data_IF_809216136934
#
_entry.id   IF_809216136934
#
_cell.length_a   1.000
_cell.length_b   1.000
_cell.length_c   1.000
_cell.angle_alpha   90.00
_cell.angle_beta   90.00
_cell.angle_gamma   90.00
#
_symmetry.space_group_name_H-M   'P 1'
#
loop_
_entity.id
_entity.type
_entity.pdbx_description
1 polymer ?
#
# COMPACT_ATOMS: atom_id res chain seq x y z
N UNK A 1 0.81 13.20 23.46
CA UNK A 1 1.06 11.61 23.28
C UNK A 1 -0.03 11.00 22.67
N UNK A 2 -1.45 11.39 23.42
CA UNK A 2 -2.47 10.60 22.14
C UNK A 2 -2.66 10.62 20.65
N UNK A 3 -2.44 12.33 20.08
CA UNK A 3 -2.25 12.92 18.90
C UNK A 3 -1.13 12.01 17.89
N UNK A 4 -0.20 11.96 18.44
CA UNK A 4 1.00 10.96 17.45
C UNK A 4 0.57 9.42 17.48
N UNK A 5 -0.11 9.36 18.48
CA UNK A 5 -0.46 7.58 18.38
C UNK A 5 -1.76 7.58 17.62
N UNK A 6 -2.53 8.58 17.56
CA UNK A 6 -3.81 8.61 16.87
C UNK A 6 -3.44 8.91 14.84
N UNK A 7 -2.78 9.83 14.74
CA UNK A 7 -2.00 9.90 13.54
C UNK A 7 -1.18 8.54 13.28
N UNK A 8 -0.62 7.68 13.84
CA UNK A 8 -0.01 6.95 13.32
C UNK A 8 -1.38 5.34 13.07
N UNK A 9 -2.28 5.20 13.78
CA UNK A 9 -2.93 4.71 14.10
C UNK A 9 -4.23 4.81 12.62
N UNK A 10 -4.72 6.27 12.27
CA UNK A 10 -5.22 6.48 11.08
C UNK A 10 -4.09 6.01 9.95
N UNK A 11 -3.25 6.32 10.03
CA UNK A 11 -2.09 6.38 8.61
C UNK A 11 -1.82 4.86 8.31
N UNK A 12 -1.62 3.67 9.75
CA UNK A 12 -1.81 2.36 9.14
C UNK A 12 -3.18 1.85 8.63
N UNK A 13 -4.23 2.47 9.42
CA UNK A 13 -5.38 2.05 8.50
C UNK A 13 -5.75 2.52 7.19
N UNK A 14 -5.04 3.50 6.57
CA UNK A 14 -4.83 3.95 5.58
C UNK A 14 -4.05 2.96 4.45
N UNK A 15 -2.49 3.15 5.13
CA UNK A 15 -2.07 2.31 4.89
C UNK A 15 -2.25 0.80 3.97
N UNK A 16 -3.12 -0.24 5.08
CA UNK A 16 -3.62 -1.53 4.99
C UNK A 16 -4.97 -0.99 4.12
N UNK A 17 -5.74 -0.25 3.82
CA UNK A 17 -6.81 -0.55 2.69
C UNK A 17 -6.32 -0.06 1.28
N UNK A 18 -5.07 0.41 1.47
CA UNK A 18 -4.08 0.54 -0.23
C UNK A 18 -3.55 -0.65 -0.29
N UNK A 19 -3.11 -1.40 0.65
CA UNK A 19 -2.39 -2.71 0.35
C UNK A 19 -3.72 -3.71 -0.26
N UNK A 20 -4.54 -3.31 0.61
CA UNK A 20 -5.59 -4.64 0.92
C UNK A 20 -6.54 -3.75 -1.31
N UNK A 21 -6.29 -3.06 -1.58
CA UNK A 21 -6.96 -2.56 -2.60
C UNK A 21 -5.42 -3.38 -3.95
N UNK A 22 -4.56 -2.69 -3.73
CA UNK A 22 -3.69 -3.43 -4.54
C UNK A 22 -3.12 -4.80 -4.76
N UNK A 23 -3.52 -5.64 -3.73
CA UNK A 23 -3.35 -7.21 -3.35
C UNK A 23 -4.87 -7.56 -3.91
N UNK A 24 -5.82 -6.82 -4.22
CA UNK A 24 -7.28 -7.60 -4.58
C UNK A 24 -7.60 -7.54 -5.92
N UNK A 25 -7.06 -6.13 -6.49
CA UNK A 25 -7.40 -5.59 -7.75
C UNK A 25 -6.23 -5.35 -8.31
N UNK A 26 -5.64 -4.16 -8.27
CA UNK A 26 -4.31 -4.18 -9.29
C UNK A 26 -3.60 -5.29 -9.56
N UNK A 27 -2.52 -5.88 -8.86
CA UNK A 27 -1.85 -7.13 -8.87
C UNK A 27 -2.14 -8.28 -9.45
N UNK A 28 -3.43 -8.75 -9.47
CA UNK A 28 -4.21 -9.77 -10.04
C UNK A 28 -4.22 -9.24 -11.36
N UNK A 29 -5.01 -8.11 -11.88
CA UNK A 29 -5.45 -7.90 -13.07
C UNK A 29 -4.14 -7.32 -14.01
N UNK A 30 -2.98 -7.13 -13.25
CA UNK A 30 -1.91 -7.12 -14.19
C UNK A 30 -1.27 -8.02 -14.16
N UNK A 31 -1.01 -9.33 -13.46
CA UNK A 31 -0.73 -10.58 -13.66
C UNK A 31 -1.72 -11.71 -14.59
N UNK A 32 -2.96 -10.77 -14.72
CA UNK A 32 -4.01 -11.72 -15.70
C UNK A 32 -3.50 -11.36 -16.94
N UNK A 33 -3.42 -9.77 -17.28
CA UNK A 33 -3.27 -9.47 -18.51
C UNK A 33 -1.76 -9.16 -19.21
N UNK A 34 -0.71 -9.46 -18.11
CA UNK A 34 0.71 -9.76 -18.84
C UNK A 34 1.43 -10.72 -19.62
N UNK A 35 0.01 -11.79 -19.52
CA UNK A 35 0.57 -13.36 -20.15
C UNK A 35 -0.48 -13.10 -20.92
N UNK A 36 -1.59 -12.39 -21.12
CA UNK A 36 -2.72 -12.24 -22.67
C UNK A 36 -2.58 -11.93 -23.62
N UNK A 37 -2.98 -12.13 -24.75
CA UNK A 37 -3.35 -11.64 -26.25
C UNK A 37 -4.01 -10.00 -25.98
N UNK A 38 -3.43 -8.82 -26.78
CA UNK A 38 -4.38 -8.04 -26.47
C UNK A 38 -5.50 -8.44 -27.30
N UNK A 39 -6.52 -7.81 -26.05
CA UNK A 39 -8.12 -8.13 -26.73
C UNK A 39 -8.53 -9.49 -25.85
N UNK A 40 -7.75 -9.93 -25.40
CA UNK A 40 -8.65 -11.09 -24.77
C UNK A 40 -9.15 -10.76 -23.49
N UNK A 41 -9.97 -11.79 -23.24
CA UNK A 41 -10.50 -11.98 -21.79
C UNK A 41 -9.28 -12.69 -20.97
N UNK A 42 -9.03 -12.04 -19.98
CA UNK A 42 -8.26 -12.94 -18.92
C UNK A 42 -8.39 -13.26 -17.66
N UNK A 43 -8.74 -14.77 -17.30
CA UNK A 43 -9.14 -14.61 -15.64
C UNK A 43 -8.17 -14.47 -14.68
N UNK A 44 -8.14 -13.52 -13.65
CA UNK A 44 -7.11 -13.09 -12.52
C UNK A 44 -7.16 -14.59 -11.73
N UNK A 45 -6.25 -14.00 -10.89
CA UNK A 45 -6.28 -15.32 -10.16
C UNK A 45 -6.89 -15.16 -8.26
N UNK A 46 -8.14 -14.18 -8.52
CA UNK A 46 -8.86 -14.93 -7.67
C UNK A 46 -10.30 -15.37 -8.47
N UNK A 47 -9.99 -15.73 -9.94
CA UNK A 47 -10.83 -16.09 -10.55
C UNK A 47 -12.30 -15.27 -11.51
N UNK A 48 -12.07 -13.79 -11.21
CA UNK A 48 -13.04 -13.14 -12.34
C UNK A 48 -12.11 -12.79 -13.27
N UNK A 49 -12.92 -12.37 -14.53
CA UNK A 49 -12.69 -12.24 -15.98
C UNK A 49 -12.24 -10.88 -15.79
N UNK A 50 -10.98 -10.23 -16.80
CA UNK A 50 -10.98 -9.17 -16.86
C UNK A 50 -10.63 -9.17 -18.69
N UNK A 51 -11.00 -7.60 -19.08
CA UNK A 51 -10.71 -7.07 -20.60
C UNK A 51 -9.12 -6.71 -20.01
N UNK A 52 -8.21 -7.50 -21.14
CA UNK A 52 -6.99 -6.98 -21.12
C UNK A 52 -6.61 -6.33 -22.56
N UNK A 53 -7.71 -5.18 -22.81
CA UNK A 53 -7.84 -4.23 -24.03
C UNK A 53 -6.30 -3.36 -23.95
N UNK A 54 -5.86 -3.12 -25.26
CA UNK A 54 -4.54 -2.43 -25.16
C UNK A 54 -3.32 -2.10 -23.95
N UNK A 55 -3.18 -0.87 -23.63
CA UNK A 55 -2.27 -0.46 -22.84
C UNK A 55 -2.53 -1.18 -21.23
N UNK A 56 -3.78 -1.88 -21.29
CA UNK A 56 -4.54 -2.37 -19.90
C UNK A 56 -3.42 -2.88 -18.93
N UNK A 57 -2.01 -3.41 -19.54
CA UNK A 57 -1.13 -4.42 -18.67
C UNK A 57 -0.21 -3.13 -18.06
N UNK A 58 0.16 -1.77 -19.12
CA UNK A 58 1.40 -0.89 -18.82
C UNK A 58 0.59 -0.02 -17.82
N UNK A 59 -0.85 0.39 -18.01
CA UNK A 59 -1.71 1.09 -17.05
C UNK A 59 -1.81 0.65 -15.45
N UNK A 60 -2.24 -0.71 -16.02
CA UNK A 60 -2.19 -1.46 -13.99
C UNK A 60 -0.46 -1.56 -13.53
N UNK A 61 0.39 -1.69 -14.18
CA UNK A 61 1.81 -2.03 -13.97
C UNK A 61 2.33 -0.46 -13.17
N UNK A 62 1.95 0.66 -14.18
CA UNK A 62 1.70 2.35 -13.57
C UNK A 62 1.32 2.54 -12.12
N UNK A 63 -0.17 2.57 -12.16
CA UNK A 63 -0.74 1.98 -11.01
C UNK A 63 -0.44 1.16 -9.74
N UNK A 64 0.39 0.13 -10.08
CA UNK A 64 0.99 -0.71 -9.19
C UNK A 64 2.01 -0.15 -8.35
N UNK A 65 3.29 0.29 -9.29
CA UNK A 65 3.97 1.71 -8.94
C UNK A 65 4.07 2.62 -7.96
N UNK A 66 3.16 3.54 -8.74
CA UNK A 66 2.35 4.63 -8.08
C UNK A 66 1.27 4.52 -6.33
N UNK A 67 0.89 3.11 -6.54
CA UNK A 67 0.34 2.84 -5.36
C UNK A 67 1.47 2.56 -4.33
N UNK A 68 2.55 1.72 -4.74
CA UNK A 68 3.26 1.14 -4.38
C UNK A 68 4.60 2.04 -3.23
N UNK A 69 4.63 3.22 -4.02
CA UNK A 69 5.36 4.03 -3.70
C UNK A 69 4.31 5.20 -2.43
N UNK A 70 3.34 5.16 -2.74
CA UNK A 70 2.29 5.49 -1.58
C UNK A 70 2.58 4.90 -0.05
N UNK A 71 2.59 3.34 -0.65
CA UNK A 71 2.22 2.29 0.57
C UNK A 71 3.44 2.85 1.26
N UNK A 72 4.97 3.00 0.52
CA UNK A 72 6.55 2.48 0.99
C UNK A 72 6.31 3.86 2.06
N UNK A 73 5.87 5.08 1.03
CA UNK A 73 5.94 6.76 2.01
C UNK A 73 5.37 6.43 3.41
N UNK A 74 4.12 5.87 3.30
CA UNK A 74 3.45 5.56 4.57
C UNK A 74 3.77 4.89 5.51
N UNK A 75 4.47 3.88 5.33
CA UNK A 75 5.24 3.14 6.07
C UNK A 75 6.41 3.75 6.32
N UNK A 76 7.29 4.57 5.74
CA UNK A 76 8.45 4.96 6.21
C UNK A 76 7.70 6.46 7.53
N UNK A 77 6.99 6.85 7.18
CA UNK A 77 6.06 8.11 8.19
C UNK A 77 5.86 7.11 9.32
N UNK A 78 5.30 6.58 8.96
CA UNK A 78 4.88 5.55 10.54
C UNK A 78 6.30 5.01 11.57
N UNK A 79 7.05 4.99 10.40
CA UNK A 79 8.26 4.15 11.21
C UNK A 79 9.38 4.93 12.16
N UNK A 80 8.96 6.55 11.16
CA UNK A 80 9.72 7.30 11.87
C UNK A 80 8.90 8.59 13.19
N UNK A 81 7.43 8.41 13.12
CA UNK A 81 6.23 8.47 14.04
C UNK A 81 6.63 7.45 15.34
N UNK A 82 7.13 6.42 15.33
CA UNK A 82 7.45 5.18 16.37
C UNK A 82 8.64 5.70 16.90
N UNK A 83 9.35 6.04 16.15
CA UNK A 83 11.36 6.05 16.61
C UNK A 83 10.83 7.45 18.06
N UNK A 84 10.41 8.77 16.86
CA UNK A 84 10.03 9.94 17.64
C UNK A 84 9.18 9.59 19.31
N UNK A 85 8.11 9.07 18.91
CA UNK A 85 7.36 8.74 20.22
C UNK A 85 8.32 7.86 21.09
N UNK A 86 9.23 6.90 20.99
CA UNK A 86 9.52 5.64 21.57
C UNK A 86 11.01 6.92 22.35
N UNK A 87 11.63 7.93 21.49
CA UNK A 87 12.42 8.60 22.06
C UNK A 87 12.54 9.99 23.09
N UNK A 88 10.81 10.61 22.62
CA UNK A 88 10.02 11.01 23.42
C UNK A 88 10.14 10.40 24.95
N UNK A 89 9.46 9.47 24.85
CA UNK A 89 9.13 8.44 26.61
C UNK A 89 9.97 7.88 26.69
N UNK A 90 11.63 7.76 26.03
CA UNK A 90 12.69 7.55 27.23
C UNK A 90 13.04 8.94 27.93
N UNK A 91 13.26 10.00 27.31
CA UNK A 91 13.26 11.50 27.98
C UNK A 91 12.77 11.18 29.39
N UNK A 92 11.26 10.77 28.91
CA UNK A 92 10.16 11.29 30.07
C UNK A 92 10.92 10.88 31.29
N UNK A 93 11.20 9.56 31.05
CA UNK A 93 11.42 9.11 32.32
C UNK A 93 12.74 8.76 32.90
N UNK A 94 14.22 9.56 32.09
CA UNK A 94 14.87 9.80 32.92
C UNK A 94 14.75 10.76 33.19
N UNK A 95 14.05 11.91 33.21
CA UNK A 95 13.97 12.79 34.34
C UNK A 95 13.12 13.14 35.75
N UNK A 96 12.62 11.67 35.35
CA UNK A 96 11.81 10.75 37.30
C UNK A 96 12.43 10.36 37.93
N UNK A 97 14.01 10.13 37.73
CA UNK A 97 14.74 9.10 38.28
C UNK A 97 16.02 10.38 38.76
#
# INVERSE_FOLDING_TARGET
MKTVKILRNILFIVGLVLLAFDFLLVLPEYYACKNAYEGEEATTIWGYKVDCIGDSAEFTLVFFQLTGCWILGIFIIIAILHLVYKKQKKNVRSIQR
#
